data_IF_372708186630
#
_entry.id   IF_372708186630
#
_cell.length_a   1.000
_cell.length_b   1.000
_cell.length_c   1.000
_cell.angle_alpha   90.00
_cell.angle_beta   90.00
_cell.angle_gamma   90.00
#
_symmetry.space_group_name_H-M   'P 1'
#
loop_
_entity.id
_entity.type
_entity.pdbx_description
1 polymer ?
#
# COMPACT_ATOMS: atom_id res chain seq x y z
N UNK A 1 19.01 -26.39 23.81
CA UNK A 1 19.40 -24.88 23.97
C UNK A 1 18.23 -24.71 22.54
N UNK A 2 17.41 -23.53 23.54
CA UNK A 2 16.11 -23.14 22.49
C UNK A 2 16.93 -22.03 21.54
N UNK A 3 17.01 -21.92 20.21
CA UNK A 3 17.11 -20.92 19.22
C UNK A 3 16.24 -19.80 19.68
N UNK A 4 16.95 -18.79 19.77
CA UNK A 4 16.78 -17.49 20.48
C UNK A 4 16.14 -17.35 18.74
N UNK A 5 15.17 -17.24 18.09
CA UNK A 5 14.14 -16.44 17.14
C UNK A 5 14.76 -15.08 16.92
N UNK A 6 15.77 -14.54 15.59
CA UNK A 6 15.94 -13.50 15.16
C UNK A 6 14.94 -12.59 14.94
N UNK A 7 13.87 -12.91 14.95
CA UNK A 7 12.33 -12.02 14.56
C UNK A 7 12.06 -11.65 15.54
N UNK A 8 11.55 -10.07 15.04
CA UNK A 8 11.10 -9.37 16.55
C UNK A 8 9.90 -9.68 16.80
N UNK A 9 9.59 -9.92 18.17
CA UNK A 9 8.30 -10.41 18.54
C UNK A 9 6.93 -9.53 17.66
N UNK A 10 6.11 -10.31 17.55
CA UNK A 10 4.98 -9.73 16.92
C UNK A 10 3.84 -9.31 18.52
N UNK A 11 3.56 -8.35 18.55
CA UNK A 11 3.38 -7.77 20.15
C UNK A 11 1.49 -8.16 19.69
N UNK A 12 0.72 -8.73 20.67
CA UNK A 12 -0.59 -9.15 20.25
C UNK A 12 -0.51 -8.00 21.62
N UNK A 13 -2.42 -7.59 21.44
CA UNK A 13 -3.07 -6.80 22.27
C UNK A 13 -2.58 -6.83 24.26
N UNK A 14 -2.56 -8.44 24.40
CA UNK A 14 -2.22 -9.33 25.58
C UNK A 14 -0.58 -9.11 25.73
N UNK A 15 0.19 -9.04 25.13
CA UNK A 15 1.30 -8.60 25.04
C UNK A 15 2.33 -7.93 25.49
N UNK A 16 1.80 -7.20 25.71
CA UNK A 16 1.87 -5.03 25.68
C UNK A 16 2.32 -4.66 27.10
N UNK A 17 3.26 -4.99 28.07
CA UNK A 17 3.09 -4.88 29.44
C UNK A 17 3.45 -3.33 29.96
N UNK A 18 2.54 -2.65 29.16
CA UNK A 18 2.47 -1.14 29.33
C UNK A 18 1.39 -0.64 29.66
N UNK A 19 1.49 -0.31 31.30
CA UNK A 19 0.50 0.35 31.94
C UNK A 19 -0.39 2.01 31.04
N UNK A 20 0.66 2.02 30.45
CA UNK A 20 -0.48 3.43 29.74
C UNK A 20 0.34 3.05 28.04
N UNK A 21 -0.23 2.37 27.10
CA UNK A 21 0.07 1.87 25.65
C UNK A 21 0.18 2.99 24.86
N UNK A 22 -0.53 4.38 25.08
CA UNK A 22 -0.78 5.06 24.94
C UNK A 22 0.10 6.74 25.26
N UNK A 23 0.84 6.68 25.88
CA UNK A 23 1.36 7.57 26.61
C UNK A 23 3.48 7.44 26.50
N UNK A 24 3.43 7.00 25.42
CA UNK A 24 5.06 7.04 25.00
C UNK A 24 5.36 8.16 23.68
N UNK A 25 6.40 9.29 24.34
CA UNK A 25 6.99 9.77 23.40
C UNK A 25 7.16 9.71 21.95
N UNK A 26 6.18 10.69 20.91
CA UNK A 26 6.75 10.52 20.08
C UNK A 26 8.32 11.09 20.10
N UNK A 27 8.89 9.69 19.11
CA UNK A 27 9.90 9.30 18.39
C UNK A 27 10.08 10.21 17.18
N UNK A 28 10.49 11.98 17.59
CA UNK A 28 11.23 12.55 16.82
C UNK A 28 11.01 13.25 15.38
N UNK A 29 9.92 12.64 14.69
CA UNK A 29 9.94 13.18 13.19
C UNK A 29 8.79 14.65 13.36
N UNK A 30 9.12 15.60 12.89
CA UNK A 30 8.49 16.56 13.07
C UNK A 30 7.51 17.17 11.62
N UNK A 31 7.84 16.38 10.73
CA UNK A 31 7.16 16.99 9.35
C UNK A 31 6.31 15.14 9.04
N UNK A 32 6.42 14.21 9.04
CA UNK A 32 6.04 12.76 8.52
C UNK A 32 6.14 11.85 9.63
N UNK A 33 5.07 11.57 10.25
CA UNK A 33 4.85 10.47 11.74
C UNK A 33 4.99 9.15 11.07
N UNK A 34 6.26 8.43 10.81
CA UNK A 34 6.38 7.48 10.15
C UNK A 34 6.78 6.42 11.86
N UNK A 35 6.47 4.94 11.62
CA UNK A 35 6.81 4.03 12.89
C UNK A 35 6.72 2.58 11.86
N UNK A 36 7.95 2.17 12.83
CA UNK A 36 8.16 0.62 12.49
C UNK A 36 7.01 -0.35 12.75
N UNK A 37 6.81 -1.21 11.95
CA UNK A 37 5.58 -2.08 12.14
C UNK A 37 5.80 -3.21 13.62
N UNK A 38 7.02 -3.06 14.11
CA UNK A 38 7.52 -3.95 15.37
C UNK A 38 7.51 -2.56 16.13
N UNK A 39 7.18 -1.26 16.50
CA UNK A 39 7.13 -0.78 17.33
C UNK A 39 5.88 -0.71 18.07
N UNK A 40 6.11 -0.98 19.62
CA UNK A 40 5.23 -1.29 20.46
C UNK A 40 4.09 -0.41 20.53
N UNK A 41 4.00 1.08 20.41
CA UNK A 41 2.86 1.86 20.10
C UNK A 41 3.15 2.32 19.32
N UNK A 42 1.69 3.18 18.80
CA UNK A 42 1.75 3.93 17.77
C UNK A 42 0.86 4.91 18.36
N UNK A 43 1.18 6.19 17.54
CA UNK A 43 1.19 8.25 17.70
C UNK A 43 -0.87 8.35 18.21
N UNK A 44 -0.82 8.27 19.14
CA UNK A 44 -2.32 8.49 19.70
C UNK A 44 -2.95 10.03 19.68
N UNK A 45 -1.86 11.37 18.83
CA UNK A 45 -2.27 12.26 18.59
C UNK A 45 -1.77 12.64 17.23
N UNK A 46 -2.50 13.84 16.46
CA UNK A 46 -2.02 14.31 15.93
C UNK A 46 -0.50 15.80 16.03
N UNK A 47 0.07 15.78 15.00
CA UNK A 47 0.90 17.12 14.72
C UNK A 47 0.08 18.20 15.25
N UNK A 48 0.77 19.33 16.14
CA UNK A 48 0.06 20.65 15.95
C UNK A 48 0.63 21.34 14.74
N UNK A 49 -0.40 21.90 13.94
CA UNK A 49 0.13 22.56 12.71
C UNK A 49 -0.13 24.03 12.97
N UNK A 50 -0.20 24.87 13.07
CA UNK A 50 0.33 26.14 13.43
C UNK A 50 -0.45 26.89 11.88
N UNK A 51 0.20 26.96 11.00
CA UNK A 51 -0.57 27.30 9.45
C UNK A 51 -1.18 26.59 8.36
N UNK A 52 -1.61 25.51 9.01
CA UNK A 52 -2.90 25.09 7.71
C UNK A 52 -3.70 25.99 7.97
N UNK A 53 -4.28 25.93 5.94
CA UNK A 53 -5.85 26.37 6.17
C UNK A 53 -6.97 25.50 6.86
N UNK A 54 -8.10 26.44 7.60
CA UNK A 54 -9.27 25.89 7.98
C UNK A 54 -9.69 25.01 7.27
N UNK A 55 -10.10 24.85 6.35
CA UNK A 55 -10.36 24.34 5.21
C UNK A 55 -9.54 22.88 4.80
N UNK A 56 -8.09 22.97 4.55
CA UNK A 56 -7.60 22.13 4.42
C UNK A 56 -7.54 20.84 5.58
N UNK A 57 -7.32 21.80 6.83
CA UNK A 57 -7.82 20.74 8.27
C UNK A 57 -8.99 19.81 8.56
N UNK A 58 -10.20 20.87 7.89
CA UNK A 58 -11.32 20.72 7.68
C UNK A 58 -11.37 19.11 6.91
N UNK A 59 -10.60 18.67 5.87
CA UNK A 59 -10.98 18.19 4.61
C UNK A 59 -10.07 16.94 5.30
N UNK A 60 -9.07 17.04 5.55
CA UNK A 60 -8.37 15.98 6.26
C UNK A 60 -8.82 15.45 7.44
N UNK A 61 -9.36 16.00 8.41
CA UNK A 61 -10.51 15.71 9.40
C UNK A 61 -11.35 14.76 8.88
N UNK A 62 -12.40 15.19 7.96
CA UNK A 62 -13.00 14.39 7.34
C UNK A 62 -13.01 13.31 6.89
N UNK A 63 -11.88 13.00 6.19
CA UNK A 63 -11.22 11.43 5.32
C UNK A 63 -11.40 10.99 6.74
N UNK A 64 -10.25 11.40 7.61
CA UNK A 64 -10.23 10.43 9.28
C UNK A 64 -11.31 9.93 9.69
N UNK A 65 -12.68 10.61 9.34
CA UNK A 65 -14.03 10.33 9.97
C UNK A 65 -14.69 9.57 9.19
N UNK A 66 -14.72 9.38 8.00
CA UNK A 66 -14.99 8.48 7.43
C UNK A 66 -14.89 7.18 7.04
N UNK A 67 -12.81 7.24 6.95
CA UNK A 67 -12.23 5.73 6.78
C UNK A 67 -11.00 6.43 7.81
N UNK A 68 -10.81 5.29 8.62
CA UNK A 68 -9.67 5.43 9.96
C UNK A 68 -8.07 4.84 9.14
N UNK A 69 -8.36 4.29 7.48
CA UNK A 69 -7.13 4.37 6.88
C UNK A 69 -7.21 4.64 5.74
N UNK A 70 -6.06 5.60 4.78
CA UNK A 70 -6.34 6.06 3.49
C UNK A 70 -5.07 5.21 2.87
N UNK A 71 -5.04 5.03 1.31
CA UNK A 71 -3.95 5.29 0.69
C UNK A 71 -4.09 6.98 0.31
N UNK A 72 -2.62 7.59 0.16
CA UNK A 72 -2.61 8.97 0.12
C UNK A 72 -2.99 9.38 -0.89
N UNK A 73 -3.08 8.21 -2.63
CA UNK A 73 -3.81 8.94 -3.96
C UNK A 73 -4.76 8.93 -3.85
N UNK A 74 -5.79 7.70 -2.82
CA UNK A 74 -7.12 7.57 -3.01
C UNK A 74 -8.15 8.73 -2.38
N UNK A 75 -7.20 8.93 -0.99
CA UNK A 75 -7.69 10.67 -0.24
C UNK A 75 -7.47 11.10 -0.92
N UNK A 76 -6.35 12.01 -1.21
CA UNK A 76 -6.53 13.27 -2.25
C UNK A 76 -7.26 13.33 -3.59
N UNK A 77 -7.95 12.35 -4.09
CA UNK A 77 -8.58 12.46 -5.47
C UNK A 77 -10.11 12.14 -5.08
N UNK A 78 -10.33 12.58 -3.37
CA UNK A 78 -11.69 12.83 -3.30
C UNK A 78 -11.75 13.88 -2.47
N UNK A 79 -10.66 15.18 -2.62
CA UNK A 79 -10.62 16.54 -2.67
C UNK A 79 -10.79 17.11 -3.79
N UNK A 80 -10.97 18.77 -3.85
CA UNK A 80 -10.46 19.62 -4.47
C UNK A 80 -9.09 19.44 -5.15
N UNK A 81 -8.04 20.23 -5.62
CA UNK A 81 -6.88 20.46 -6.18
C UNK A 81 -6.08 21.11 -5.66
N UNK A 82 -6.60 22.11 -5.29
CA UNK A 82 -5.99 23.30 -4.56
C UNK A 82 -5.79 22.71 -2.92
N UNK A 83 -7.15 22.19 -2.24
CA UNK A 83 -7.14 21.74 -1.08
C UNK A 83 -6.15 20.49 -1.00
N UNK A 84 -5.59 19.34 -1.86
CA UNK A 84 -5.23 18.12 -1.35
C UNK A 84 -3.48 18.50 -2.00
N UNK A 85 -3.44 19.38 -2.89
CA UNK A 85 -2.04 20.33 -2.80
C UNK A 85 -1.53 20.59 -1.60
N UNK A 86 -2.38 21.82 -0.76
CA UNK A 86 -1.98 21.95 0.40
C UNK A 86 -1.36 21.36 1.11
N UNK A 87 -2.63 19.88 1.47
CA UNK A 87 -2.17 18.99 2.53
C UNK A 87 -1.13 18.37 1.66
N UNK A 88 -0.42 17.82 1.09
CA UNK A 88 0.98 17.52 0.25
C UNK A 88 1.87 18.36 0.78
N UNK A 89 2.10 19.68 0.19
CA UNK A 89 3.11 20.64 0.37
C UNK A 89 3.45 20.75 1.42
N UNK A 90 2.70 20.70 2.57
CA UNK A 90 2.59 21.25 3.91
C UNK A 90 2.44 19.97 4.98
N UNK A 91 2.30 18.52 4.66
CA UNK A 91 2.34 17.67 4.82
C UNK A 91 1.07 17.58 5.77
N UNK A 92 -0.09 18.25 5.62
CA UNK A 92 -0.92 18.28 6.73
C UNK A 92 -1.84 17.01 7.40
N UNK A 93 -1.31 16.03 6.74
CA UNK A 93 -1.89 14.51 6.89
C UNK A 93 -1.21 13.77 8.61
N UNK A 94 -0.11 14.68 8.88
CA UNK A 94 0.66 14.17 9.87
C UNK A 94 -0.62 14.82 10.80
N UNK A 95 -1.28 15.91 10.92
CA UNK A 95 -2.38 16.06 11.84
C UNK A 95 -3.56 15.04 12.75
N UNK A 96 -3.40 14.29 11.50
CA UNK A 96 -4.72 13.52 12.11
C UNK A 96 -4.03 12.02 11.82
N UNK A 97 -3.39 12.04 11.26
CA UNK A 97 -2.74 10.37 11.09
C UNK A 97 -1.30 10.06 11.15
N UNK A 98 -0.67 9.19 11.05
CA UNK A 98 0.88 8.58 10.69
C UNK A 98 0.48 7.53 9.64
N UNK A 99 1.92 6.88 9.56
CA UNK A 99 1.80 5.83 8.64
C UNK A 99 3.08 4.75 8.68
N UNK A 100 2.58 3.35 8.67
CA UNK A 100 3.90 2.62 9.32
C UNK A 100 5.13 2.66 7.72
N UNK A 101 6.58 1.93 8.13
CA UNK A 101 7.73 2.43 7.30
C UNK A 101 7.49 0.73 6.46
N UNK A 102 7.02 -0.27 7.51
CA UNK A 102 7.21 -1.19 6.70
C UNK A 102 6.24 -2.16 7.13
N UNK A 103 5.29 -3.47 7.06
CA UNK A 103 4.53 -4.34 7.08
C UNK A 103 3.56 -4.25 6.09
N UNK A 104 2.34 -5.15 6.36
CA UNK A 104 1.08 -4.72 5.66
C UNK A 104 -0.07 -3.92 5.33
N UNK A 105 0.48 -2.61 6.42
CA UNK A 105 0.02 -1.58 6.57
C UNK A 105 0.85 -0.48 6.06
N UNK A 106 1.79 -0.87 5.30
CA UNK A 106 2.86 0.22 5.10
C UNK A 106 2.06 1.29 3.95
N UNK A 107 2.78 2.60 3.50
CA UNK A 107 2.26 3.34 2.54
C UNK A 107 0.43 4.04 2.47
N UNK A 108 -0.15 3.81 3.95
CA UNK A 108 -1.52 3.83 4.24
C UNK A 108 -0.83 5.46 5.58
N UNK A 109 -2.01 6.26 5.19
CA UNK A 109 -2.32 7.13 6.12
C UNK A 109 -3.58 6.54 7.39
N UNK A 110 -2.86 5.78 8.26
CA UNK A 110 -3.83 5.86 9.50
C UNK A 110 -4.23 6.53 10.63
N UNK A 111 -5.43 6.74 10.68
CA UNK A 111 -5.86 7.53 11.96
C UNK A 111 -4.89 7.56 12.99
N UNK A 112 -4.79 8.44 13.98
CA UNK A 112 -3.78 8.51 15.13
C UNK A 112 -4.48 8.00 16.21
N UNK A 113 -4.17 6.68 16.97
CA UNK A 113 -4.83 6.16 18.41
C UNK A 113 -5.91 5.14 17.45
N UNK A 114 -5.57 4.88 16.50
CA UNK A 114 -5.75 3.20 15.48
C UNK A 114 -4.90 2.41 15.29
N UNK A 115 -4.75 1.36 16.07
CA UNK A 115 -4.11 0.20 15.71
C UNK A 115 -4.54 -0.49 15.13
N UNK A 116 -3.94 -0.95 13.27
CA UNK A 116 -4.40 -2.12 12.53
C UNK A 116 -3.99 -3.44 12.98
N UNK A 117 -2.94 -3.53 14.06
CA UNK A 117 -2.54 -5.07 14.39
C UNK A 117 -3.28 -5.68 15.58
N UNK A 118 -4.07 -5.44 16.15
CA UNK A 118 -5.19 -5.35 16.71
C UNK A 118 -6.58 -5.76 16.43
N UNK A 119 -7.04 -5.31 15.29
CA UNK A 119 -8.00 -5.44 14.93
C UNK A 119 -8.47 -6.44 13.80
N UNK A 120 -8.75 -7.61 13.48
CA UNK A 120 -9.02 -8.68 12.10
C UNK A 120 -9.67 -7.80 11.21
N UNK A 121 -10.55 -6.74 11.37
CA UNK A 121 -11.54 -6.18 10.16
C UNK A 121 -10.79 -5.33 9.30
N UNK A 122 -9.40 -4.93 10.03
CA UNK A 122 -8.71 -3.86 9.52
C UNK A 122 -7.81 -5.09 7.70
N UNK A 123 -8.23 -5.75 7.95
CA UNK A 123 -7.45 -6.90 6.68
C UNK A 123 -7.98 -6.55 5.74
N UNK A 124 -9.73 -5.79 5.47
CA UNK A 124 -9.76 -4.75 4.60
C UNK A 124 -8.91 -3.59 3.65
N UNK A 125 -8.22 -2.69 4.90
CA UNK A 125 -7.74 -1.89 4.92
C UNK A 125 -6.12 -2.34 4.40
N UNK A 126 -5.66 -3.72 4.79
CA UNK A 126 -4.47 -3.38 4.28
C UNK A 126 -3.55 -3.85 2.75
N UNK A 127 -2.45 -3.51 2.65
CA UNK A 127 -1.88 -3.57 1.48
C UNK A 127 -1.01 -5.35 0.96
N UNK A 128 -1.35 -4.94 0.04
CA UNK A 128 -0.72 -6.37 -0.95
C UNK A 128 0.39 -5.70 -1.67
N UNK A 129 1.73 -6.48 -1.85
CA UNK A 129 2.93 -5.93 -2.97
C UNK A 129 2.34 -7.34 -3.59
N UNK A 130 2.94 -6.99 -5.41
CA UNK A 130 2.10 -7.91 -6.23
C UNK A 130 3.75 -8.14 -6.94
N UNK A 131 3.96 -9.23 -7.35
CA UNK A 131 5.45 -9.19 -7.89
C UNK A 131 4.92 -9.45 -9.88
N UNK A 132 5.03 -8.27 -10.62
CA UNK A 132 4.60 -8.25 -11.53
C UNK A 132 5.74 -9.03 -13.10
N UNK A 133 5.41 -9.81 -13.65
CA UNK A 133 6.47 -10.54 -14.86
C UNK A 133 6.87 -9.23 -15.49
N UNK A 134 8.75 -9.69 -15.61
CA UNK A 134 9.60 -8.71 -16.29
C UNK A 134 9.66 -8.32 -17.23
N UNK A 135 9.04 -9.25 -18.45
CA UNK A 135 8.80 -8.95 -19.23
C UNK A 135 7.78 -8.13 -19.63
N UNK A 136 6.86 -7.66 -18.62
CA UNK A 136 5.87 -6.77 -19.07
C UNK A 136 6.61 -5.00 -19.36
N UNK A 137 7.30 -4.90 -18.78
CA UNK A 137 8.27 -4.04 -17.92
C UNK A 137 9.75 -3.55 -19.30
N UNK A 138 9.42 -4.59 -19.90
CA UNK A 138 10.81 -4.34 -21.00
C UNK A 138 10.90 -3.65 -21.93
N UNK A 139 11.68 -2.65 -22.22
CA UNK A 139 11.34 -1.44 -23.67
C UNK A 139 11.71 -2.34 -24.86
N UNK A 140 12.68 -3.17 -25.07
CA UNK A 140 12.69 -4.03 -25.96
C UNK A 140 11.61 -4.98 -26.93
N UNK A 141 10.45 -5.20 -25.96
CA UNK A 141 9.30 -5.43 -26.35
C UNK A 141 8.35 -4.70 -27.45
N UNK A 142 8.67 -4.78 -28.95
CA UNK A 142 7.51 -3.83 -29.38
C UNK A 142 5.76 -4.11 -29.00
N UNK A 143 5.47 -5.33 -28.67
CA UNK A 143 4.19 -5.52 -28.17
C UNK A 143 4.09 -5.01 -26.74
N UNK A 144 5.13 -5.32 -25.74
CA UNK A 144 5.32 -5.34 -24.57
C UNK A 144 5.05 -3.51 -24.13
N UNK A 145 5.38 -2.92 -25.13
CA UNK A 145 5.33 -1.19 -25.10
C UNK A 145 3.95 -0.97 -26.07
N UNK A 146 3.65 -1.33 -27.06
CA UNK A 146 2.06 -0.85 -27.78
C UNK A 146 1.11 -1.66 -26.35
N UNK A 147 1.23 -2.82 -25.68
CA UNK A 147 0.61 -2.94 -24.65
C UNK A 147 0.32 -1.49 -23.54
N UNK A 148 1.72 -1.67 -22.96
CA UNK A 148 2.11 0.19 -22.03
C UNK A 148 0.74 0.81 -22.70
N UNK A 149 0.90 1.52 -23.98
CA UNK A 149 0.59 2.85 -24.19
C UNK A 149 -0.75 2.51 -24.63
N UNK A 150 -1.03 1.74 -25.00
CA UNK A 150 -2.92 1.07 -24.61
C UNK A 150 -3.24 1.50 -23.28
N UNK A 151 -2.31 1.94 -22.77
CA UNK A 151 -2.68 1.53 -21.33
C UNK A 151 -2.68 2.54 -20.24
N UNK A 152 -1.23 3.29 -20.71
CA UNK A 152 -0.04 3.92 -19.99
C UNK A 152 -0.97 5.71 -20.00
N UNK A 153 -2.17 6.07 -19.79
CA UNK A 153 -2.83 7.23 -19.63
C UNK A 153 -2.71 7.84 -18.24
N UNK A 154 -2.32 7.42 -17.03
CA UNK A 154 -2.35 7.86 -16.17
C UNK A 154 -1.08 7.81 -15.80
N UNK A 155 -0.23 8.79 -15.28
CA UNK A 155 1.09 9.09 -14.75
C UNK A 155 0.69 8.73 -12.86
N UNK A 156 1.90 8.22 -12.26
CA UNK A 156 1.59 8.08 -10.72
C UNK A 156 1.15 9.21 -10.23
N UNK A 157 1.67 10.32 -10.66
CA UNK A 157 1.27 11.95 -10.02
C UNK A 157 -0.35 12.23 -10.44
N UNK A 158 -1.02 11.68 -11.50
CA UNK A 158 -2.37 11.73 -11.49
C UNK A 158 -3.38 11.12 -10.65
N UNK A 159 -4.18 12.04 -10.06
CA UNK A 159 -5.16 11.78 -9.39
C UNK A 159 -5.96 10.20 -8.99
N UNK A 160 -6.24 10.06 -10.56
CA UNK A 160 -6.66 8.51 -11.64
C UNK A 160 -6.39 7.62 -10.90
N UNK A 161 -4.44 7.73 -11.04
CA UNK A 161 -3.79 6.04 -11.02
C UNK A 161 -4.18 5.62 -10.07
N UNK A 162 -4.15 5.77 -9.22
CA UNK A 162 -4.89 4.87 -8.02
C UNK A 162 -5.75 3.98 -8.57
N UNK A 163 -7.36 4.57 -8.78
CA UNK A 163 -8.75 4.20 -9.18
C UNK A 163 -8.20 3.36 -10.45
N UNK A 164 -7.58 3.92 -11.90
CA UNK A 164 -7.45 3.36 -13.07
C UNK A 164 -6.36 2.14 -12.66
N UNK A 165 -5.44 2.22 -11.61
CA UNK A 165 -4.68 0.68 -11.03
C UNK A 165 -5.42 -0.57 -10.53
N UNK A 166 -6.17 0.32 -9.29
CA UNK A 166 -7.08 -1.14 -8.57
C UNK A 166 -8.13 -1.13 -9.47
N UNK A 167 -8.91 -0.58 -10.61
CA UNK A 167 -9.65 -1.20 -11.20
C UNK A 167 -9.41 -1.82 -12.23
N UNK A 168 -7.99 -1.74 -12.66
CA UNK A 168 -7.74 -2.65 -13.60
C UNK A 168 -8.14 -2.19 -15.03
N UNK A 169 -8.27 -0.53 -15.14
CA UNK A 169 -7.97 0.23 -16.12
C UNK A 169 -6.57 0.39 -17.02
N UNK A 170 -5.68 0.33 -16.01
CA UNK A 170 -4.33 0.74 -16.52
C UNK A 170 -3.37 -0.48 -15.70
N UNK A 171 -1.91 -0.51 -16.59
CA UNK A 171 -1.07 -1.52 -15.55
C UNK A 171 -0.41 -0.33 -14.94
N UNK A 172 -0.05 -0.78 -13.48
CA UNK A 172 0.70 -0.14 -12.70
C UNK A 172 2.28 0.19 -13.59
N UNK A 173 2.95 1.37 -13.55
CA UNK A 173 4.25 1.72 -14.30
C UNK A 173 5.28 0.84 -13.62
N UNK A 174 5.24 0.32 -12.54
CA UNK A 174 6.19 -0.34 -11.81
C UNK A 174 5.93 -1.70 -11.67
N UNK A 175 6.78 -2.65 -11.13
CA UNK A 175 6.90 -3.97 -11.45
C UNK A 175 6.21 -4.68 -10.26
N UNK A 176 6.50 -3.77 -9.01
CA UNK A 176 5.99 -4.58 -8.00
C UNK A 176 5.10 -3.05 -7.18
N UNK A 177 3.92 -3.02 -7.96
CA UNK A 177 3.04 -2.21 -7.49
C UNK A 177 2.24 -2.62 -6.18
N UNK A 178 2.21 -1.29 -5.02
CA UNK A 178 1.34 -1.92 -3.54
C UNK A 178 -0.11 -1.30 -3.61
N UNK A 179 -0.90 -2.76 -3.65
CA UNK A 179 -2.49 -2.29 -3.82
C UNK A 179 -3.00 -1.97 -2.98
N UNK A 180 -4.34 -1.48 -1.97
CA UNK A 180 -4.74 -1.62 -0.86
C UNK A 180 -6.18 -2.15 -1.48
N UNK A 181 -6.13 -3.45 -0.17
CA UNK A 181 -7.29 -4.47 -0.83
C UNK A 181 -8.46 -4.15 -0.79
N UNK A 182 -8.82 -2.84 0.14
CA UNK A 182 -10.21 -2.37 0.02
C UNK A 182 -10.40 -1.74 -0.84
N UNK A 183 -9.70 -1.40 -2.18
CA UNK A 183 -9.64 -0.44 -3.16
C UNK A 183 -9.43 -1.77 -4.84
N UNK A 184 -9.26 -3.11 -4.39
CA UNK A 184 -8.78 -3.85 -5.83
C UNK A 184 -10.78 -4.08 -6.17
N UNK A 185 -10.66 -3.60 -7.21
CA UNK A 185 -11.83 -4.46 -8.13
C UNK A 185 -11.95 -5.76 -8.18
N UNK A 186 -11.54 -6.73 -8.02
CA UNK A 186 -11.48 -8.40 -8.63
C UNK A 186 -12.45 -9.02 -7.25
N UNK A 187 -13.69 -9.31 -7.70
CA UNK A 187 -14.72 -9.66 -7.09
C UNK A 187 -14.50 -11.08 -5.84
N UNK A 188 -13.13 -11.84 -6.23
CA UNK A 188 -12.66 -13.20 -5.92
C UNK A 188 -11.61 -12.39 -4.88
N UNK A 189 -10.65 -11.19 -5.03
CA UNK A 189 -10.06 -10.58 -3.84
C UNK A 189 -10.83 -10.09 -2.92
N UNK A 190 -12.35 -9.37 -3.06
CA UNK A 190 -13.17 -8.51 -2.03
C UNK A 190 -13.95 -10.02 -1.04
N UNK A 191 -14.06 -11.63 -1.98
CA UNK A 191 -14.08 -12.72 -1.20
C UNK A 191 -13.09 -13.37 -0.41
N UNK A 192 -12.02 -13.39 -0.88
CA UNK A 192 -10.99 -13.38 0.23
C UNK A 192 -10.31 -12.91 1.46
N UNK A 193 -11.05 -11.56 1.32
CA UNK A 193 -10.59 -10.30 1.93
C UNK A 193 -11.74 -10.59 2.83
N UNK A 194 -12.88 -11.11 2.41
CA UNK A 194 -14.36 -10.84 3.69
C UNK A 194 -14.03 -12.48 4.47
N UNK A 195 -13.72 -13.25 3.76
CA UNK A 195 -13.32 -14.40 4.12
C UNK A 195 -12.34 -14.33 5.22
N UNK A 196 -11.17 -13.69 5.45
CA UNK A 196 -10.25 -13.51 6.15
C UNK A 196 -10.74 -12.74 7.69
N UNK A 197 -11.66 -11.71 6.63
CA UNK A 197 -12.35 -10.64 8.17
C UNK A 197 -13.16 -11.12 8.78
N UNK A 198 -14.16 -12.43 8.62
CA UNK A 198 -14.89 -13.42 9.30
C UNK A 198 -14.26 -14.00 9.93
N UNK A 199 -13.25 -14.61 9.85
CA UNK A 199 -12.37 -15.96 10.87
C UNK A 199 -12.70 -15.74 11.77
N UNK A 200 -13.08 -16.25 12.74
CA UNK A 200 -13.16 -16.21 14.45
C UNK A 200 -12.13 -16.79 14.83
N UNK A 201 -10.58 -16.96 14.32
CA UNK A 201 -9.70 -17.35 14.90
C UNK A 201 -8.79 -16.59 15.49
N UNK A 202 -9.18 -16.28 17.03
CA UNK A 202 -8.61 -15.07 17.63
C UNK A 202 -7.30 -15.70 18.20
N UNK A 203 -6.36 -16.56 17.88
CA UNK A 203 -5.40 -17.41 18.17
C UNK A 203 -4.18 -16.70 17.12
N UNK A 204 -4.43 -15.70 15.85
CA UNK A 204 -3.37 -15.65 14.80
C UNK A 204 -3.16 -13.84 14.91
N UNK A 205 -2.05 -13.58 15.63
CA UNK A 205 -1.38 -12.54 15.83
C UNK A 205 -1.84 -11.87 14.15
N UNK A 206 -1.24 -10.71 14.12
CA UNK A 206 -1.21 -9.93 12.56
C UNK A 206 0.29 -10.05 12.16
N UNK A 207 0.57 -11.01 10.73
CA UNK A 207 1.96 -11.20 10.37
C UNK A 207 2.90 -9.93 9.84
N UNK A 208 3.98 -10.16 10.11
CA UNK A 208 4.70 -8.63 9.64
C UNK A 208 4.63 -8.95 8.18
N UNK A 209 4.28 -9.98 7.21
CA UNK A 209 4.84 -10.09 5.95
C UNK A 209 3.09 -9.68 5.25
N UNK A 210 2.22 -10.95 5.70
CA UNK A 210 0.58 -10.76 5.66
C UNK A 210 -0.29 -10.19 5.98
N UNK A 211 -0.45 -9.82 7.10
CA UNK A 211 -0.86 -8.91 8.24
C UNK A 211 -1.91 -10.14 8.48
N UNK A 212 -3.22 -9.98 8.07
CA UNK A 212 -4.06 -10.75 9.05
C UNK A 212 -4.83 -12.03 7.97
N UNK A 213 -4.23 -11.73 6.88
CA UNK A 213 -4.21 -12.74 5.29
C UNK A 213 -3.20 -13.81 6.06
N UNK A 214 -4.37 -15.59 6.05
CA UNK A 214 -3.59 -16.81 5.91
C UNK A 214 -3.02 -16.99 4.71
N UNK A 215 -1.84 -18.05 4.83
CA UNK A 215 -0.77 -17.66 3.43
C UNK A 215 -1.45 -18.29 2.10
N UNK A 216 -2.87 -19.15 2.41
CA UNK A 216 -3.26 -19.65 0.90
C UNK A 216 -4.31 -18.54 0.47
N UNK A 217 -4.49 -17.60 1.48
CA UNK A 217 -5.32 -17.00 0.74
C UNK A 217 -4.47 -15.47 0.48
N UNK A 218 -3.45 -14.87 1.26
CA UNK A 218 -2.44 -13.97 0.52
C UNK A 218 -1.67 -14.37 -0.99
N UNK A 219 -1.50 -15.84 -1.18
CA UNK A 219 -1.25 -16.65 -2.43
C UNK A 219 -2.43 -16.31 -3.30
N UNK A 220 -3.86 -16.60 -3.03
CA UNK A 220 -4.78 -16.62 -4.20
C UNK A 220 -4.49 -15.03 -4.68
N UNK A 221 -5.03 -14.44 -3.88
CA UNK A 221 -4.89 -12.88 -3.56
C UNK A 221 -3.63 -12.31 -5.12
N UNK A 222 -2.37 -12.40 -4.67
CA UNK A 222 -1.77 -11.81 -5.53
C UNK A 222 -1.80 -12.66 -6.95
N UNK A 223 -2.43 -13.97 -7.29
CA UNK A 223 -2.30 -14.54 -8.77
C UNK A 223 -3.61 -14.28 -9.15
N UNK A 224 -4.93 -13.92 -8.58
CA UNK A 224 -6.23 -13.26 -9.02
C UNK A 224 -5.77 -11.88 -9.70
N UNK A 225 -5.00 -10.67 -8.70
CA UNK A 225 -4.36 -9.77 -8.83
C UNK A 225 -3.60 -9.63 -10.35
N UNK A 226 -2.23 -10.73 -10.49
CA UNK A 226 -1.40 -11.06 -11.41
C UNK A 226 -2.06 -11.42 -13.12
N UNK A 227 -3.63 -12.34 -12.70
CA UNK A 227 -4.40 -12.63 -13.72
C UNK A 227 -4.89 -11.55 -14.27
N UNK A 228 -5.39 -10.80 -13.45
CA UNK A 228 -6.16 -9.22 -14.00
C UNK A 228 -5.51 -8.35 -14.76
N UNK A 229 -4.74 -8.24 -14.15
CA UNK A 229 -3.36 -7.27 -15.34
C UNK A 229 -3.54 -7.91 -16.58
N UNK A 230 -3.14 -9.54 -16.36
CA UNK A 230 -2.91 -10.43 -17.84
C UNK A 230 -4.11 -10.20 -18.61
N UNK A 231 -5.41 -9.99 -17.83
CA UNK A 231 -6.15 -9.84 -18.84
C UNK A 231 -6.29 -8.44 -19.48
N UNK A 232 -6.11 -7.53 -18.37
CA UNK A 232 -5.94 -6.08 -19.15
C UNK A 232 -5.45 -5.97 -20.22
N UNK A 233 -3.92 -6.95 -19.78
CA UNK A 233 -2.97 -6.92 -21.21
C UNK A 233 -3.50 -7.64 -23.09
N UNK A 234 -3.90 -8.65 -22.27
CA UNK A 234 -4.82 -8.86 -23.73
C UNK A 234 -5.73 -8.73 -24.38
N UNK A 235 -6.70 -7.82 -23.68
CA UNK A 235 -7.62 -7.21 -24.06
C UNK A 235 -8.57 -7.55 -23.36
N UNK A 236 -8.78 -8.30 -22.84
CA UNK A 236 -9.93 -9.03 -21.91
C UNK A 236 -10.37 -8.31 -21.01
N UNK A 237 -12.09 -8.36 -20.35
CA UNK A 237 -12.13 -7.48 -19.56
C UNK A 237 -11.65 -8.45 -18.30
N UNK A 238 -10.80 -7.82 -17.29
CA UNK A 238 -10.25 -8.53 -16.19
C UNK A 238 -11.46 -8.63 -15.33
N UNK A 239 -12.48 -7.57 -14.51
CA UNK A 239 -13.43 -8.59 -13.79
C UNK A 239 -14.38 -9.72 -14.33
N UNK A 240 -14.62 -9.44 -15.16
CA UNK A 240 -15.00 -10.93 -16.15
C UNK A 240 -14.65 -12.16 -16.11
N UNK A 241 -12.70 -12.08 -16.33
CA UNK A 241 -11.92 -13.08 -16.22
C UNK A 241 -11.79 -13.83 -14.62
N UNK A 242 -11.99 -12.74 -14.15
CA UNK A 242 -11.57 -13.17 -12.45
C UNK A 242 -12.88 -14.03 -12.35
N UNK A 243 -14.13 -13.54 -12.35
CA UNK A 243 -15.28 -14.21 -12.07
C UNK A 243 -15.34 -15.26 -12.47
N UNK A 244 -15.42 -15.76 -14.08
CA UNK A 244 -15.20 -17.51 -14.69
C UNK A 244 -13.54 -17.90 -13.59
N UNK A 245 -13.23 -17.25 -13.10
CA UNK A 245 -11.98 -17.87 -12.36
C UNK A 245 -12.48 -18.94 -10.88
N UNK A 246 -13.54 -17.86 -10.30
CA UNK A 246 -13.93 -18.46 -8.93
C UNK A 246 -14.97 -19.93 -9.28
N UNK A 247 -14.98 -20.19 -10.35
CA UNK A 247 -16.29 -21.27 -10.77
C UNK A 247 -14.83 -22.31 -10.84
N UNK A 248 -13.73 -22.21 -10.74
CA UNK A 248 -12.52 -23.04 -11.09
C UNK A 248 -12.18 -24.13 -10.00
N UNK A 249 -12.08 -25.27 -10.25
CA UNK A 249 -11.88 -25.86 -8.70
C UNK A 249 -10.55 -25.35 -8.25
N UNK A 250 -10.56 -24.83 -7.02
CA UNK A 250 -9.41 -24.40 -6.21
C UNK A 250 -7.94 -25.69 -6.80
N UNK A 251 -6.88 -25.26 -7.64
CA UNK A 251 -5.89 -26.35 -7.69
C UNK A 251 -4.95 -25.77 -6.78
N UNK A 252 -5.32 -26.75 -5.36
CA UNK A 252 -5.13 -26.59 -3.89
C UNK A 252 -3.76 -27.86 -4.27
N UNK A 253 -2.98 -27.92 -4.76
CA UNK A 253 -1.15 -28.00 -4.51
C UNK A 253 -0.40 -28.23 -5.28
N UNK A 254 0.13 -27.18 -5.74
CA UNK A 254 1.29 -26.47 -6.33
C UNK A 254 2.34 -26.35 -5.58
N UNK A 255 3.02 -26.81 -4.81
CA UNK A 255 4.37 -26.41 -4.19
C UNK A 255 5.20 -26.25 -5.29
N UNK A 256 5.66 -25.10 -5.80
CA UNK A 256 6.07 -24.26 -6.71
C UNK A 256 7.55 -23.76 -5.49
N UNK A 257 8.29 -24.61 -4.30
CA UNK A 257 9.48 -24.20 -3.78
C UNK A 257 10.12 -24.45 -4.51
N UNK A 258 10.64 -24.29 -5.99
CA UNK A 258 11.46 -24.40 -6.81
C UNK A 258 11.93 -22.36 -6.81
N UNK A 259 12.57 -21.67 -5.95
CA UNK A 259 13.58 -21.04 -6.17
C UNK A 259 14.77 -22.11 -6.59
N UNK A 260 14.82 -21.07 -7.57
CA UNK A 260 16.34 -21.72 -8.85
C UNK A 260 17.48 -20.93 -7.79
N UNK A 261 18.32 -21.73 -7.27
CA UNK A 261 19.23 -21.83 -6.33
C UNK A 261 20.36 -21.07 -7.34
N UNK A 262 21.18 -19.52 -7.13
CA UNK A 262 22.20 -18.79 -7.62
C UNK A 262 23.03 -19.44 -7.79
N UNK A 263 23.68 -20.36 -8.79
CA UNK A 263 24.50 -21.41 -8.60
C UNK A 263 25.41 -19.93 -9.01
N UNK A 264 26.69 -20.65 -7.94
CA UNK A 264 28.21 -19.02 -8.31
C UNK A 264 28.27 -18.58 -9.78
N UNK A 265 28.32 -17.23 -9.72
CA UNK A 265 29.79 -16.42 -10.64
C UNK A 265 29.77 -15.06 -10.07
N UNK A 266 30.83 -14.17 -10.09
CA UNK A 266 32.12 -13.85 -9.52
C UNK A 266 32.11 -12.34 -8.77
N UNK A 267 32.80 -11.80 -8.14
CA UNK A 267 32.91 -10.65 -7.36
C UNK A 267 32.96 -9.31 -8.58
N UNK A 268 32.79 -8.66 -8.58
CA UNK A 268 32.91 -6.84 -8.98
C UNK A 268 32.01 -6.05 -8.15
N UNK A 269 31.85 -4.52 -7.63
CA UNK A 269 31.50 -3.82 -6.55
C UNK A 269 30.42 -3.04 -6.72
N UNK A 270 29.69 -3.34 -5.42
CA UNK A 270 28.73 -2.49 -4.95
C UNK A 270 28.66 -0.69 -5.56
N UNK A 271 27.52 -0.38 -6.65
CA UNK A 271 27.46 0.81 -6.37
C UNK A 271 25.45 0.29 -6.54
N UNK A 272 24.42 0.67 -5.70
CA UNK A 272 23.07 0.89 -5.74
C UNK A 272 22.23 0.67 -4.66
N UNK A 273 22.59 2.00 -4.37
CA UNK A 273 21.95 2.94 -3.36
C UNK A 273 20.00 3.05 -4.16
N UNK A 274 19.43 1.33 -3.84
CA UNK A 274 18.21 2.12 -4.64
C UNK A 274 17.35 3.18 -3.58
N UNK A 275 17.08 4.42 -4.27
CA UNK A 275 16.54 5.21 -3.13
C UNK A 275 15.60 5.04 -3.26
N UNK A 276 15.50 5.64 -1.58
CA UNK A 276 14.27 5.88 -1.02
C UNK A 276 13.82 6.80 -1.88
N UNK A 277 12.60 6.87 -2.62
CA UNK A 277 11.85 7.72 -3.50
C UNK A 277 11.07 8.55 -2.08
N UNK A 278 11.73 9.35 -1.50
CA UNK A 278 10.64 10.19 -1.04
C UNK A 278 9.73 10.82 -2.20
N UNK A 279 8.58 11.15 -1.14
CA UNK A 279 7.15 12.26 -1.79
C UNK A 279 7.50 13.62 -2.29
N UNK A 280 8.65 14.05 -3.63
CA UNK A 280 8.85 14.77 -3.98
C UNK A 280 7.93 14.54 -5.21
N UNK A 281 6.10 15.34 -4.95
CA UNK A 281 5.39 15.73 -6.21
C UNK A 281 6.04 16.99 -6.52
N UNK A 282 6.96 17.19 -6.84
CA UNK A 282 7.48 18.55 -7.55
C UNK A 282 6.13 19.39 -8.32
N UNK A 283 5.95 20.70 -7.46
CA UNK A 283 5.06 21.54 -7.89
C UNK A 283 5.54 22.29 -8.75
N UNK A 284 4.95 22.33 -9.90
CA UNK A 284 4.90 22.84 -11.41
C UNK A 284 5.25 24.51 -11.36
N UNK A 285 6.65 24.94 -10.87
CA UNK A 285 6.99 26.20 -11.26
C UNK A 285 6.64 27.12 -11.83
N UNK A 286 5.64 27.92 -11.55
CA UNK A 286 4.75 28.99 -11.92
C UNK A 286 6.11 30.05 -13.15
N UNK A 287 5.84 29.57 -14.70
CA UNK A 287 6.50 30.87 -15.41
C UNK A 287 5.63 32.06 -15.26
N UNK A 288 6.18 32.81 -14.91
CA UNK A 288 6.12 34.48 -14.80
C UNK A 288 7.46 34.93 -15.43
N UNK A 289 7.32 34.97 -16.50
CA UNK A 289 7.72 35.98 -17.79
C UNK A 289 7.60 37.74 -17.14
N UNK A 290 8.43 38.04 -16.06
CA UNK A 290 8.79 39.43 -16.25
C UNK A 290 9.46 39.82 -17.09
N UNK A 291 8.58 40.58 -18.32
CA UNK A 291 8.70 41.09 -19.60
C UNK A 291 9.43 42.22 -18.81
N UNK A 292 10.57 43.03 -18.57
CA UNK A 292 10.86 44.32 -18.73
C UNK A 292 12.20 44.60 -19.08
N UNK A 293 12.56 45.93 -19.54
CA UNK A 293 13.85 46.11 -20.60
C UNK A 293 15.03 45.95 -21.21
#
# INVERSE_FOLDING_TARGET
MGGVSLRPSLFTRDDIPVADYFTQRDTGATTTREVDFHEIAVPTRGLDMEEASPEASRAMRALMAEREMWAPLAALARLPKDVADEILARKLHAMCSYSFANGPFKRLWIKVGVDPRFDRAYVRSQTITVRLPSNWFQDDDPEGARRKARFASCSRSDRGYHDAVHGFRSIPDVRHPVLTLADVALPSVRAAVELAAASADHSSACDERRGWLPHGLHRKIQRAIVRGYQALLDGDDPITADEASMGAPDDAHVDDDASPSPAAAPDSPRADADALAEYEILGDQDDSEDEYE
#
